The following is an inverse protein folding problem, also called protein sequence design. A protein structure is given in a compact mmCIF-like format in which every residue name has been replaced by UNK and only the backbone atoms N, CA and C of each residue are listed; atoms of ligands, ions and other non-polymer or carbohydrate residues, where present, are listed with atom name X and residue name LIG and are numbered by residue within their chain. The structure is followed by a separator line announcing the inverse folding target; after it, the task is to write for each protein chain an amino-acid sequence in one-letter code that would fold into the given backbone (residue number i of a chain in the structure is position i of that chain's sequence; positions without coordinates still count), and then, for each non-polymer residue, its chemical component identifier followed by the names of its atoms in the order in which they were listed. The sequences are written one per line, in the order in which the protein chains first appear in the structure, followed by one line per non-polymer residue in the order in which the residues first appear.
data_IF_117610198364
#
_entry.id   IF_117610198364
#
_cell.length_a   1.000
_cell.length_b   1.000
_cell.length_c   1.000
_cell.angle_alpha   90.00
_cell.angle_beta   90.00
_cell.angle_gamma   90.00
#
_symmetry.space_group_name_H-M   'P 1'
#
loop_
_entity.id
_entity.type
_entity.pdbx_description
1 polymer ?
#
# COMPACT_ATOMS: atom_id res chain seq x y z
N UNK A 1 0.29 3.19 -12.93
CA UNK A 1 0.06 4.22 -12.83
C UNK A 1 0.86 5.84 -13.52
N UNK A 2 0.02 6.08 -14.59
CA UNK A 2 1.19 7.03 -16.08
C UNK A 2 1.51 8.13 -15.11
N UNK A 3 2.55 8.18 -14.93
CA UNK A 3 3.55 9.28 -14.20
C UNK A 3 4.18 10.09 -15.15
N UNK A 4 4.44 11.76 -15.44
CA UNK A 4 5.01 12.52 -16.20
C UNK A 4 6.49 11.97 -16.79
N UNK A 5 7.22 10.74 -15.94
CA UNK A 5 8.15 10.69 -16.59
C UNK A 5 8.23 8.85 -17.19
N UNK A 6 7.13 8.53 -17.94
CA UNK A 6 6.76 7.10 -17.92
C UNK A 6 8.04 6.75 -19.79
N UNK A 7 8.21 7.69 -20.45
CA UNK A 7 8.41 7.92 -22.24
C UNK A 7 10.45 7.70 -21.97
N UNK A 8 10.68 6.83 -21.22
CA UNK A 8 12.12 6.35 -21.28
C UNK A 8 12.13 5.83 -22.57
N UNK A 9 12.80 5.93 -23.51
CA UNK A 9 13.22 4.95 -24.51
C UNK A 9 14.78 4.59 -24.48
N UNK A 10 15.29 3.32 -24.40
CA UNK A 10 16.47 2.74 -24.08
C UNK A 10 16.65 1.96 -25.69
N UNK A 11 17.73 2.38 -26.58
CA UNK A 11 17.55 2.64 -27.52
C UNK A 11 16.51 2.00 -29.04
N UNK A 12 15.61 2.88 -28.74
CA UNK A 12 14.81 3.20 -29.62
C UNK A 12 13.43 1.73 -28.91
N UNK A 13 13.80 1.26 -27.84
CA UNK A 13 12.41 0.44 -27.36
C UNK A 13 11.47 1.15 -25.97
N UNK A 14 10.54 1.20 -26.36
CA UNK A 14 9.62 2.30 -24.63
C UNK A 14 10.10 1.18 -23.80
N UNK A 15 10.66 1.70 -22.81
CA UNK A 15 10.88 0.68 -21.25
C UNK A 15 9.24 1.13 -20.64
N UNK A 16 8.40 0.55 -20.42
CA UNK A 16 7.25 0.26 -19.39
C UNK A 16 7.73 0.41 -18.39
N UNK A 17 7.34 0.96 -16.89
CA UNK A 17 8.04 0.83 -16.12
C UNK A 17 7.12 -0.16 -15.34
N UNK A 18 7.32 -1.10 -14.34
CA UNK A 18 6.47 -2.13 -13.79
C UNK A 18 6.53 -1.28 -12.35
N UNK A 19 5.63 -1.61 -12.51
CA UNK A 19 4.39 -0.76 -10.78
C UNK A 19 3.75 -2.15 -10.39
N UNK A 20 4.18 -1.77 -8.62
CA UNK A 20 3.98 -2.72 -8.00
C UNK A 20 2.77 -2.35 -7.13
N UNK A 21 2.23 -3.04 -6.39
CA UNK A 21 0.49 -2.83 -5.59
C UNK A 21 0.48 -3.52 -4.31
N UNK A 22 0.93 -3.19 -2.88
CA UNK A 22 0.93 -4.05 -1.72
C UNK A 22 -0.10 -3.22 -1.04
N UNK A 23 -0.73 -4.18 -0.78
CA UNK A 23 -2.46 -3.93 -0.34
C UNK A 23 -2.07 -4.38 1.48
N UNK A 24 -1.91 -3.80 2.67
CA UNK A 24 -1.40 -4.69 3.76
C UNK A 24 -2.76 -4.51 4.89
N UNK A 25 -2.91 -5.61 5.67
CA UNK A 25 -4.00 -5.27 6.81
C UNK A 25 -3.46 -5.33 7.68
N UNK A 26 -3.76 -4.24 8.62
CA UNK A 26 -3.64 -3.93 9.64
C UNK A 26 -4.23 -3.51 10.82
N UNK A 27 -4.39 -3.48 12.26
CA UNK A 27 -4.77 -3.23 13.21
C UNK A 27 -4.92 -1.70 13.12
N UNK A 28 -6.05 -0.70 13.56
CA UNK A 28 -6.06 0.54 13.51
C UNK A 28 -4.67 0.79 14.07
N UNK A 29 -4.77 0.76 15.31
CA UNK A 29 -3.72 1.42 16.77
C UNK A 29 -1.91 1.12 15.72
N UNK A 30 -1.54 0.53 14.85
CA UNK A 30 -0.81 0.51 14.04
C UNK A 30 -0.26 1.46 13.13
N UNK A 31 -1.48 1.61 12.57
CA UNK A 31 -1.73 2.66 11.06
C UNK A 31 -0.27 3.36 11.20
N UNK A 32 -0.53 4.72 12.14
CA UNK A 32 0.42 5.06 11.87
C UNK A 32 2.11 4.85 11.96
N UNK A 33 2.42 3.79 12.65
CA UNK A 33 3.91 2.85 12.89
C UNK A 33 4.32 2.49 11.13
N UNK A 34 3.19 1.57 10.74
CA UNK A 34 3.37 0.93 9.94
C UNK A 34 3.90 1.80 8.44
N UNK A 35 2.67 3.07 8.40
CA UNK A 35 3.22 3.64 7.29
C UNK A 35 3.82 4.58 7.40
N UNK A 36 4.54 5.12 8.39
CA UNK A 36 5.70 6.06 8.77
C UNK A 36 6.99 5.10 7.99
N UNK A 37 7.35 3.69 8.37
CA UNK A 37 7.74 2.81 7.86
C UNK A 37 7.87 2.47 6.59
N UNK A 38 6.48 2.12 6.06
CA UNK A 38 5.95 2.08 4.60
C UNK A 38 6.86 3.14 3.76
N UNK A 39 6.38 4.80 4.34
CA UNK A 39 7.07 5.76 3.61
C UNK A 39 8.26 5.75 3.60
N UNK A 40 9.42 5.42 4.68
CA UNK A 40 10.61 5.29 5.05
C UNK A 40 11.17 4.60 4.16
N UNK A 41 11.38 3.01 4.24
CA UNK A 41 11.37 2.20 3.35
C UNK A 41 11.51 2.33 2.13
N UNK A 42 10.18 2.62 1.77
CA UNK A 42 9.97 3.13 -0.16
C UNK A 42 10.61 4.24 -0.41
N UNK A 43 10.58 5.58 0.63
CA UNK A 43 11.21 6.63 0.07
C UNK A 43 9.67 7.43 -0.50
N UNK A 44 8.97 7.35 -0.37
CA UNK A 44 7.28 7.71 -0.67
C UNK A 44 7.26 9.48 -0.60
N UNK A 45 8.08 9.83 -0.10
CA UNK A 45 8.73 11.23 -0.01
C UNK A 45 9.46 11.97 -1.21
N UNK A 46 9.94 11.15 -1.94
CA UNK A 46 11.05 11.30 -3.45
C UNK A 46 9.91 11.11 -4.15
N UNK A 47 10.48 12.24 -5.47
CA UNK A 47 9.72 12.28 -6.94
C UNK A 47 9.68 11.31 -7.57
N UNK A 48 8.44 10.20 -8.13
CA UNK A 48 8.73 9.14 -8.82
C UNK A 48 8.82 7.70 -7.84
N UNK A 49 8.58 7.90 -6.65
CA UNK A 49 9.10 6.45 -5.94
C UNK A 49 7.50 6.05 -5.24
N UNK A 50 6.08 6.73 -5.84
CA UNK A 50 4.94 6.10 -5.68
C UNK A 50 3.99 6.98 -4.74
N UNK A 51 2.77 6.18 -3.90
CA UNK A 51 1.86 7.07 -3.15
C UNK A 51 1.85 6.00 -1.97
N UNK A 52 1.51 5.69 -0.65
CA UNK A 52 0.86 5.00 0.10
C UNK A 52 -0.41 6.11 0.40
N UNK A 53 -1.62 5.43 0.68
CA UNK A 53 -2.47 5.85 1.21
C UNK A 53 -3.21 4.63 2.84
N UNK A 54 -4.36 5.50 3.11
CA UNK A 54 -5.00 4.14 4.28
C UNK A 54 -6.07 4.54 3.90
N UNK A 55 -6.81 2.52 3.97
CA UNK A 55 -8.18 2.87 3.30
C UNK A 55 -8.94 2.42 4.88
N UNK A 56 -10.08 2.89 5.49
CA UNK A 56 -10.93 2.15 6.76
C UNK A 56 -11.08 0.88 5.89
N UNK A 57 -10.87 -0.19 6.44
CA UNK A 57 -11.83 -1.07 6.56
C UNK A 57 -12.83 -1.55 7.89
N UNK A 58 -14.16 -1.32 7.96
CA UNK A 58 -15.34 -1.32 9.30
C UNK A 58 -14.86 -2.80 9.55
N UNK A 59 -14.58 -3.82 8.51
CA UNK A 59 -14.90 -5.47 8.71
C UNK A 59 -14.25 -5.99 7.94
N UNK A 60 -13.86 -6.97 8.62
CA UNK A 60 -13.11 -8.13 7.92
C UNK A 60 -13.39 -9.54 8.37
N UNK A 61 -13.77 -10.57 7.17
CA UNK A 61 -13.88 -11.82 7.75
C UNK A 61 -13.20 -12.99 6.85
N UNK A 62 -13.07 -13.96 7.34
CA UNK A 62 -12.37 -14.90 6.90
C UNK A 62 -10.96 -15.25 7.05
N UNK A 63 -10.83 -14.45 8.23
CA UNK A 63 -9.39 -14.42 8.89
C UNK A 63 -9.41 -15.54 10.00
N UNK A 64 -9.07 -17.13 9.25
CA UNK A 64 -9.31 -18.69 9.94
C UNK A 64 -8.27 -19.22 11.00
N UNK A 65 -7.31 -18.47 11.14
CA UNK A 65 -6.31 -18.37 11.94
C UNK A 65 -5.35 -17.22 13.13
N UNK A 66 -6.50 -16.31 12.72
CA UNK A 66 -6.02 -15.29 13.75
C UNK A 66 -6.97 -15.77 14.99
N UNK A 67 -6.13 -16.41 16.51
CA UNK A 67 -6.20 -16.32 17.54
C UNK A 67 -6.89 -15.52 18.22
N UNK A 68 -7.82 -14.52 18.55
CA UNK A 68 -8.24 -13.62 19.46
C UNK A 68 -9.28 -12.52 18.39
N UNK A 69 -10.48 -12.74 18.85
CA UNK A 69 -11.31 -11.23 18.65
C UNK A 69 -12.26 -10.78 17.89
N UNK A 70 -12.66 -10.83 17.11
CA UNK A 70 -13.79 -10.53 16.48
C UNK A 70 -15.20 -9.81 18.13
N UNK A 71 -15.09 -9.06 17.93
CA UNK A 71 -16.35 -8.42 19.20
C UNK A 71 -16.82 -7.74 17.91
N UNK A 72 -18.30 -8.30 18.05
CA UNK A 72 -19.54 -7.67 17.46
C UNK A 72 -19.42 -6.96 16.34
N UNK A 73 -20.16 -7.11 15.78
CA UNK A 73 -20.81 -6.82 15.11
C UNK A 73 -22.46 -6.27 15.66
N UNK A 74 -22.66 -5.00 16.21
CA UNK A 74 -24.14 -4.51 16.53
C UNK A 74 -24.60 -3.93 15.38
N UNK A 75 -25.84 -4.25 14.96
CA UNK A 75 -26.66 -4.01 14.00
C UNK A 75 -27.55 -2.98 14.27
#
# INVERSE_FOLDING_TARGET
GTGIHESAHFLGVPIEPEKDVLLVLIPREETDTILDAMVSAGRLDEPGKGIAFVLDVPRVEGIAHRGGVLSSVEK
#
